data_IF_445137745736
#
_entry.id   IF_445137745736
#
_cell.length_a   1.000
_cell.length_b   1.000
_cell.length_c   1.000
_cell.angle_alpha   90.00
_cell.angle_beta   90.00
_cell.angle_gamma   90.00
#
_symmetry.space_group_name_H-M   'P 1'
#
loop_
_entity.id
_entity.type
_entity.pdbx_description
1 polymer ?
#
# COMPACT_ATOMS: atom_id res chain seq x y z
N UNK A 1 -18.11 -12.90 -3.50
CA UNK A 1 -16.81 -11.77 -3.28
C UNK A 1 -15.99 -11.49 -3.75
N UNK A 2 -15.57 -10.49 -4.89
CA UNK A 2 -14.42 -9.98 -5.31
C UNK A 2 -13.50 -9.63 -4.70
N UNK A 3 -12.25 -9.97 -4.73
CA UNK A 3 -10.93 -9.95 -3.72
C UNK A 3 -9.78 -9.08 -5.08
N UNK A 4 -9.22 -8.10 -4.49
CA UNK A 4 -8.57 -7.49 -5.54
C UNK A 4 -6.73 -8.27 -5.31
N UNK A 5 -6.35 -9.11 -6.36
CA UNK A 5 -4.95 -9.16 -6.08
C UNK A 5 -3.81 -8.49 -6.35
N UNK A 6 -3.07 -8.28 -5.03
CA UNK A 6 -1.70 -8.07 -4.42
C UNK A 6 -0.41 -8.55 -5.35
N UNK A 7 0.01 -7.19 -6.02
CA UNK A 7 1.27 -7.37 -6.49
C UNK A 7 2.33 -6.67 -6.01
N UNK A 8 3.24 -7.08 -5.89
CA UNK A 8 4.70 -6.28 -5.33
C UNK A 8 5.84 -5.77 -6.24
N UNK A 9 6.27 -5.04 -6.22
CA UNK A 9 7.72 -4.74 -6.31
C UNK A 9 8.87 -5.70 -5.73
N UNK A 10 10.15 -5.38 -6.52
CA UNK A 10 11.25 -5.68 -5.69
C UNK A 10 11.43 -5.03 -4.88
N UNK A 11 11.42 -3.74 -4.59
CA UNK A 11 11.66 -2.64 -3.77
C UNK A 11 10.46 -3.17 -2.44
N UNK A 12 9.44 -3.14 -2.84
CA UNK A 12 8.08 -3.44 -2.11
C UNK A 12 8.12 -4.74 -1.30
N UNK A 13 9.09 -6.24 -1.57
CA UNK A 13 9.53 -7.28 -0.87
C UNK A 13 10.33 -6.71 0.11
N UNK A 14 11.33 -5.69 -0.38
CA UNK A 14 12.49 -5.59 0.80
C UNK A 14 12.17 -4.72 1.80
N UNK A 15 11.05 -3.68 1.62
CA UNK A 15 10.24 -2.86 2.51
C UNK A 15 9.75 -3.90 3.19
N UNK A 16 9.33 -4.77 2.93
CA UNK A 16 8.28 -5.44 3.77
C UNK A 16 8.96 -6.38 5.11
N UNK A 17 10.58 -6.70 4.47
CA UNK A 17 11.67 -6.96 5.55
C UNK A 17 11.71 -5.45 6.61
N UNK A 18 11.75 -4.90 6.08
CA UNK A 18 12.34 -3.71 7.51
C UNK A 18 10.66 -3.96 8.02
N UNK A 19 9.58 -3.36 7.83
CA UNK A 19 8.76 -3.17 8.57
C UNK A 19 8.41 -4.36 9.69
N UNK A 20 8.89 -6.17 9.01
CA UNK A 20 8.54 -6.82 9.74
C UNK A 20 9.55 -6.51 11.09
N UNK A 21 11.44 -5.97 10.96
CA UNK A 21 12.10 -6.40 11.47
C UNK A 21 11.78 -4.94 12.60
N UNK A 22 11.22 -3.90 11.78
CA UNK A 22 10.71 -2.99 13.10
C UNK A 22 9.11 -3.28 13.64
N UNK A 23 8.71 -4.47 14.00
CA UNK A 23 8.08 -4.51 14.53
C UNK A 23 6.25 -4.06 14.16
N UNK A 24 6.09 -3.37 12.34
CA UNK A 24 4.91 -2.80 12.21
C UNK A 24 4.62 -3.91 11.18
N UNK A 25 4.93 -5.57 11.35
CA UNK A 25 4.07 -6.33 10.75
C UNK A 25 3.12 -6.27 10.50
N UNK A 26 1.91 -6.08 11.89
CA UNK A 26 0.67 -6.12 11.72
C UNK A 26 -0.26 -5.23 11.23
N UNK A 27 0.56 -3.99 11.51
CA UNK A 27 0.50 -3.08 10.97
C UNK A 27 -0.07 -2.83 8.96
N UNK A 28 1.43 -3.12 9.15
CA UNK A 28 1.41 -3.52 7.34
C UNK A 28 0.24 -4.58 6.88
N UNK A 29 -0.22 -5.89 7.66
CA UNK A 29 -0.92 -6.64 7.06
C UNK A 29 -1.87 -6.03 6.83
N UNK A 30 -2.76 -5.12 7.91
CA UNK A 30 -3.96 -4.62 7.98
C UNK A 30 -4.60 -3.60 6.76
N UNK A 31 -2.91 -3.23 6.19
CA UNK A 31 -3.48 -1.90 4.96
C UNK A 31 -3.88 -3.28 3.89
N UNK A 32 -2.71 -4.08 4.08
CA UNK A 32 -2.91 -4.89 2.67
C UNK A 32 -4.39 -5.94 2.64
N UNK A 33 -4.66 -6.10 3.69
CA UNK A 33 -6.22 -6.69 3.66
C UNK A 33 -7.30 -5.96 3.32
N UNK A 34 -6.67 -4.41 3.75
CA UNK A 34 -7.61 -3.63 3.38
C UNK A 34 -7.63 -3.09 1.35
N UNK A 35 -6.37 -3.05 1.11
CA UNK A 35 -6.19 -3.40 0.11
C UNK A 35 -6.65 -4.62 -0.98
N UNK A 36 -6.61 -5.50 -0.26
CA UNK A 36 -7.33 -6.51 -1.25
C UNK A 36 -9.00 -7.05 -1.32
N UNK A 37 -9.33 -5.96 -0.08
CA UNK A 37 -10.85 -6.03 -0.34
C UNK A 37 -11.37 -5.14 -0.91
N UNK A 38 -10.72 -3.99 -0.58
CA UNK A 38 -11.12 -2.39 -1.51
C UNK A 38 -10.11 -1.36 -1.01
N UNK A 39 -9.42 -1.27 -2.13
CA UNK A 39 -8.02 -0.29 -2.11
C UNK A 39 -8.78 1.12 -1.76
N UNK A 40 -9.81 1.78 -2.72
CA UNK A 40 -10.50 2.92 -2.34
C UNK A 40 -11.59 2.97 -1.20
N UNK A 41 -11.11 2.08 -0.21
CA UNK A 41 -12.29 2.20 0.99
C UNK A 41 -12.10 3.22 1.79
N UNK A 42 -12.42 3.94 2.18
CA UNK A 42 -12.26 5.13 2.98
C UNK A 42 -13.78 5.07 4.27
N UNK A 43 -13.35 4.99 6.20
CA UNK A 43 -12.06 4.96 6.22
C UNK A 43 -11.33 3.45 6.13
N UNK A 44 -9.78 3.06 6.24
CA UNK A 44 -9.09 4.28 6.58
C UNK A 44 -8.88 5.16 5.00
N UNK A 45 -8.35 6.44 5.55
CA UNK A 45 -8.26 7.29 4.95
C UNK A 45 -6.63 7.15 3.68
N UNK A 46 -6.82 7.29 2.60
CA UNK A 46 -6.07 7.37 1.59
C UNK A 46 -5.62 8.73 1.15
N UNK A 47 -4.44 8.92 0.35
CA UNK A 47 -4.13 10.32 -0.37
C UNK A 47 -3.58 9.74 -1.80
N UNK A 48 -4.15 10.42 -2.63
CA UNK A 48 -3.75 10.32 -4.18
C UNK A 48 -2.53 11.04 -4.02
N UNK A 49 -1.66 10.81 -4.64
CA UNK A 49 -0.08 11.49 -5.09
C UNK A 49 -0.16 12.34 -6.33
N UNK A 50 1.19 13.09 -6.24
CA UNK A 50 1.14 13.86 -7.52
C UNK A 50 2.31 14.28 -8.11
N UNK A 51 2.48 14.84 -9.10
CA UNK A 51 3.92 14.87 -9.01
C UNK A 51 4.34 13.49 -10.21
N UNK A 52 5.65 12.96 -9.66
CA UNK A 52 6.29 11.55 -10.27
C UNK A 52 5.23 10.99 -10.17
N UNK A 53 4.77 10.52 -9.11
CA UNK A 53 4.13 9.36 -8.78
C UNK A 53 2.58 9.42 -8.90
N UNK A 54 1.95 10.50 -9.76
CA UNK A 54 0.84 10.79 -9.91
C UNK A 54 -0.33 9.55 -10.49
N UNK A 55 -1.00 8.99 -10.46
CA UNK A 55 -1.59 8.49 -10.56
C UNK A 55 -1.62 6.94 -9.40
N UNK A 56 -0.35 6.89 -8.52
CA UNK A 56 -0.38 6.49 -7.16
C UNK A 56 -1.34 6.94 -5.94
N UNK A 57 -1.31 5.79 -5.43
CA UNK A 57 -2.10 6.22 -3.55
C UNK A 57 -1.25 5.98 -2.74
N UNK A 58 -1.43 6.17 -1.87
CA UNK A 58 -0.70 5.82 -0.34
C UNK A 58 -1.99 5.57 0.63
N UNK A 59 -1.52 4.94 1.64
CA UNK A 59 -2.29 4.55 3.17
C UNK A 59 -1.18 4.50 4.29
N UNK A 60 -1.17 4.90 5.34
CA UNK A 60 -0.51 5.31 6.55
C UNK A 60 -0.36 3.70 6.85
N UNK A 61 0.91 3.16 7.12
CA UNK A 61 1.06 2.03 8.31
C UNK A 61 1.11 2.60 9.50
N UNK A 62 1.80 4.02 9.84
CA UNK A 62 1.92 4.24 11.08
C UNK A 62 2.13 5.94 10.87
N UNK A 63 2.63 6.40 11.91
CA UNK A 63 2.76 7.90 12.05
C UNK A 63 3.91 8.41 10.12
N UNK A 64 4.52 7.48 10.95
CA UNK A 64 5.79 7.72 9.77
C UNK A 64 6.36 6.73 8.38
N UNK A 65 5.20 5.60 8.33
CA UNK A 65 5.78 5.11 6.94
C UNK A 65 4.18 4.74 6.55
N UNK A 66 4.49 4.57 5.17
CA UNK A 66 3.28 4.81 4.09
C UNK A 66 3.00 3.52 2.95
N UNK A 67 2.19 3.02 2.73
CA UNK A 67 2.30 1.78 1.28
C UNK A 67 1.83 3.14 0.17
N UNK A 68 2.81 2.71 -0.52
CA UNK A 68 2.25 3.48 -1.97
C UNK A 68 1.86 2.48 -3.31
N UNK A 69 0.83 2.43 -3.81
CA UNK A 69 0.06 1.54 -4.56
C UNK A 69 -0.64 2.35 -5.91
N UNK A 70 -0.94 1.26 -6.56
CA UNK A 70 -1.45 1.57 -7.77
C UNK A 70 -2.04 0.46 -7.98
N UNK A 71 -3.38 1.16 -8.87
CA UNK A 71 -4.83 0.72 -8.82
C UNK A 71 -5.31 0.01 -10.12
N UNK A 72 -5.20 -0.79 -10.89
CA UNK A 72 -5.77 -1.54 -11.82
C UNK A 72 -6.61 -2.10 -11.87
N UNK A 73 -7.95 -1.26 -12.05
CA UNK A 73 -9.36 -1.70 -12.06
C UNK A 73 -9.80 -2.60 -13.31
N UNK A 74 -9.09 -2.62 -14.33
CA UNK A 74 -9.37 -3.88 -15.71
C UNK A 74 -9.29 -5.04 -15.00
N UNK A 75 -8.02 -5.37 -14.50
CA UNK A 75 -7.32 -6.43 -14.12
C UNK A 75 -7.39 -6.72 -12.64
N UNK A 76 -8.50 -5.94 -11.91
CA UNK A 76 -8.82 -5.52 -10.65
C UNK A 76 -7.39 -6.20 -9.81
N UNK A 77 -6.40 -5.65 -9.92
CA UNK A 77 -4.93 -5.80 -9.59
C UNK A 77 -4.28 -4.32 -8.47
N UNK A 78 -4.27 -4.48 -7.29
CA UNK A 78 -3.25 -3.28 -6.85
C UNK A 78 -1.78 -3.90 -7.02
N UNK A 79 -1.16 -3.00 -7.31
CA UNK A 79 0.37 -3.26 -7.42
C UNK A 79 0.98 -2.11 -6.11
N UNK A 80 1.86 -2.81 -5.27
CA UNK A 80 2.44 -2.17 -3.86
C UNK A 80 3.57 -1.81 -4.54
N UNK A 81 4.26 -0.34 -4.67
CA UNK A 81 5.29 -0.11 -5.24
C UNK A 81 6.07 -0.30 -4.10
N UNK A 82 5.67 0.53 -2.90
CA UNK A 82 6.86 0.79 -1.76
C UNK A 82 5.73 0.52 -0.66
N UNK A 83 6.48 0.00 0.35
CA UNK A 83 5.97 -0.43 1.73
C UNK A 83 6.77 0.56 2.80
N UNK A 84 7.94 0.96 2.90
CA UNK A 84 8.64 2.21 3.91
C UNK A 84 9.00 3.16 2.91
N UNK A 85 8.13 3.97 2.79
CA UNK A 85 7.80 5.32 2.38
C UNK A 85 7.73 6.36 3.08
N UNK A 86 8.66 7.65 3.20
CA UNK A 86 8.32 8.31 4.07
C UNK A 86 8.10 10.09 3.87
N UNK A 87 6.72 10.23 4.32
CA UNK A 87 6.33 11.55 3.60
C UNK A 87 6.63 12.33 5.12
N UNK A 88 6.93 13.72 4.93
CA UNK A 88 7.06 14.77 5.57
C UNK A 88 5.85 15.86 5.14
#
# INVERSE_FOLDING_TARGET
>A
MVKWQLVYTAQAKKDAKKLTASGLKENAQAVLETLAKNPLKNPPPYEKLVGDLAGAYSRRVNIQHRVVYQIYKKEQQVKVIRMWAHYE
#
